data_IF_295667816640
#
_entry.id   IF_295667816640
#
_cell.length_a   1.000
_cell.length_b   1.000
_cell.length_c   1.000
_cell.angle_alpha   90.00
_cell.angle_beta   90.00
_cell.angle_gamma   90.00
#
_symmetry.space_group_name_H-M   'P 1'
#
loop_
_entity.id
_entity.type
_entity.pdbx_description
1 polymer ?
#
# COMPACT_ATOMS: atom_id res chain seq x y z
N UNK A 1 -10.15 -12.73 -23.75
CA UNK A 1 -9.93 -11.98 -23.28
C UNK A 1 -10.19 -12.94 -22.99
N UNK A 2 -10.02 -12.25 -23.47
CA UNK A 2 -9.59 -12.20 -22.73
C UNK A 2 -9.49 -12.39 -22.35
N UNK A 3 -9.56 -12.18 -22.78
CA UNK A 3 -9.53 -12.05 -21.85
C UNK A 3 -9.78 -12.09 -21.43
N UNK A 4 -9.59 -12.36 -21.97
CA UNK A 4 -9.23 -12.19 -21.63
C UNK A 4 -9.20 -12.25 -21.33
N UNK A 5 -9.21 -11.42 -21.55
CA UNK A 5 -9.11 -11.67 -21.55
C UNK A 5 -8.91 -11.53 -20.76
N UNK A 6 -8.92 -11.88 -21.69
CA UNK A 6 -8.40 -11.34 -21.26
C UNK A 6 -8.45 -10.97 -21.74
N UNK A 7 -8.68 -10.75 -21.93
CA UNK A 7 -7.95 -9.88 -22.01
C UNK A 7 -8.12 -9.74 -22.11
N UNK A 8 -8.34 -10.29 -22.44
CA UNK A 8 -8.80 -9.60 -22.53
C UNK A 8 -8.72 -9.43 -22.55
N UNK A 9 -8.67 -9.05 -23.70
CA UNK A 9 -8.70 -8.38 -23.17
C UNK A 9 -9.11 -7.99 -23.65
N UNK A 10 -9.08 -8.15 -24.13
CA UNK A 10 -9.01 -7.06 -23.66
C UNK A 10 -9.53 -6.70 -24.48
N UNK A 11 -9.68 -6.76 -24.81
CA UNK A 11 -9.71 -5.90 -24.67
C UNK A 11 -9.95 -5.51 -25.12
N UNK A 12 -10.17 -5.72 -25.97
CA UNK A 12 -9.65 -4.72 -25.26
C UNK A 12 -10.04 -3.96 -25.50
N UNK A 13 -9.97 -4.05 -26.12
CA UNK A 13 -9.86 -3.28 -26.02
C UNK A 13 -9.52 -2.93 -26.00
N UNK A 14 -8.90 -3.14 -26.27
CA UNK A 14 -8.85 -2.43 -26.49
C UNK A 14 -9.26 -1.62 -26.12
N UNK A 15 -8.93 -2.20 -26.57
CA UNK A 15 -8.34 -1.44 -25.78
C UNK A 15 -8.53 -1.42 -25.38
N UNK A 16 -8.59 -1.46 -25.96
CA UNK A 16 -8.12 -1.17 -25.09
C UNK A 16 -7.79 -1.20 -24.50
N UNK A 17 -7.41 -0.87 -24.60
CA UNK A 17 -6.72 -0.87 -24.13
C UNK A 17 -6.58 -1.27 -23.14
N UNK A 18 -7.13 -1.83 -22.89
CA UNK A 18 -7.21 -2.23 -22.46
C UNK A 18 -6.89 -1.99 -21.25
N UNK A 19 -7.07 -2.11 -21.45
CA UNK A 19 -6.51 -2.13 -20.32
C UNK A 19 -7.12 -2.01 -19.15
N UNK A 20 -6.69 -2.89 -18.88
CA UNK A 20 -7.34 -3.16 -17.65
C UNK A 20 -6.21 -2.31 -16.27
N UNK A 21 -7.07 -1.75 -15.44
CA UNK A 21 -6.78 -1.05 -14.38
C UNK A 21 -6.80 -2.11 -13.32
N UNK A 22 -6.05 -2.12 -12.21
CA UNK A 22 -6.39 -3.23 -11.22
C UNK A 22 -7.43 -2.26 -10.29
N UNK A 23 -8.48 -3.50 -10.48
CA UNK A 23 -10.07 -3.21 -9.71
C UNK A 23 -9.48 -2.89 -8.28
N UNK A 24 -9.49 -2.43 -7.42
CA UNK A 24 -9.15 -1.62 -5.85
C UNK A 24 -10.34 -1.42 -5.21
N UNK A 25 -11.13 -1.98 -4.65
CA UNK A 25 -12.43 -1.48 -3.60
C UNK A 25 -11.62 -0.65 -2.69
N UNK A 26 -12.99 0.14 -2.90
CA UNK A 26 -13.03 1.61 -1.88
C UNK A 26 -12.92 1.19 -0.29
N UNK A 27 -13.07 0.03 0.02
CA UNK A 27 -12.33 -0.45 1.60
C UNK A 27 -11.30 -0.56 1.37
N UNK A 28 -10.53 -1.08 0.63
CA UNK A 28 -8.81 -1.13 0.69
C UNK A 28 -8.23 -0.02 0.62
N UNK A 29 -8.79 1.14 -0.59
CA UNK A 29 -7.95 2.14 -0.54
C UNK A 29 -8.27 2.67 1.00
N UNK A 30 -9.30 2.97 1.11
CA UNK A 30 -9.75 3.48 2.94
C UNK A 30 -8.58 3.32 3.80
N UNK A 31 -8.22 1.58 3.80
CA UNK A 31 -7.45 0.99 4.77
C UNK A 31 -5.66 1.52 4.29
N UNK A 32 -5.58 1.60 3.31
CA UNK A 32 -4.01 2.31 2.28
C UNK A 32 -4.10 3.50 2.81
N UNK A 33 -5.15 4.06 2.85
CA UNK A 33 -4.67 5.53 3.57
C UNK A 33 -4.75 5.80 4.83
N UNK A 34 -5.57 4.54 5.54
CA UNK A 34 -5.03 4.83 6.78
C UNK A 34 -3.44 4.64 7.18
N UNK A 35 -3.03 3.61 6.77
CA UNK A 35 -1.86 2.99 6.38
C UNK A 35 -0.76 3.73 6.47
N UNK A 36 -1.34 4.57 5.62
CA UNK A 36 0.04 5.83 5.12
C UNK A 36 0.35 6.90 6.40
N UNK A 37 -0.69 6.50 7.33
CA UNK A 37 -0.19 7.71 8.71
C UNK A 37 0.06 7.42 9.59
N UNK A 38 1.57 7.67 10.01
CA UNK A 38 2.44 7.33 10.77
C UNK A 38 2.22 6.82 12.52
N UNK A 39 0.87 7.82 13.03
CA UNK A 39 0.02 7.62 13.87
C UNK A 39 -0.53 6.56 14.20
N UNK A 40 -0.54 5.64 13.12
CA UNK A 40 -1.67 4.76 12.76
C UNK A 40 -0.91 2.95 13.52
N UNK A 41 0.42 3.77 13.37
CA UNK A 41 1.72 2.64 13.76
C UNK A 41 2.14 2.88 15.13
N UNK A 42 2.98 1.51 15.68
CA UNK A 42 3.91 1.66 16.81
C UNK A 42 4.77 0.61 16.90
N UNK A 43 5.18 0.65 17.94
CA UNK A 43 6.39 -0.14 18.12
C UNK A 43 6.38 -0.35 20.00
N UNK A 44 6.35 -1.87 19.85
CA UNK A 44 6.33 -2.28 21.15
C UNK A 44 7.53 -3.70 21.66
N UNK A 45 7.99 -3.35 22.83
CA UNK A 45 9.50 -3.92 22.92
C UNK A 45 8.31 -5.60 23.89
N UNK A 46 9.10 -6.52 22.91
CA UNK A 46 8.97 -7.70 23.64
C UNK A 46 9.48 -8.04 24.75
N UNK A 47 9.25 -8.87 25.32
CA UNK A 47 9.88 -9.20 26.68
C UNK A 47 11.23 -10.08 26.23
N UNK A 48 11.64 -10.46 25.36
CA UNK A 48 12.87 -11.01 24.89
C UNK A 48 13.77 -9.70 24.23
N UNK A 49 13.17 -8.18 24.49
CA UNK A 49 14.12 -7.56 24.05
C UNK A 49 14.39 -7.05 22.37
N UNK A 50 13.11 -7.69 21.99
CA UNK A 50 13.03 -7.39 20.28
C UNK A 50 12.12 -5.98 20.77
N UNK A 51 11.82 -5.59 19.10
CA UNK A 51 11.05 -4.23 19.11
C UNK A 51 10.23 -4.83 18.19
N UNK A 52 8.99 -4.71 18.13
CA UNK A 52 7.66 -5.33 17.11
C UNK A 52 7.10 -4.03 16.63
N UNK A 53 7.02 -4.02 15.30
CA UNK A 53 6.23 -2.76 14.63
C UNK A 53 4.84 -3.43 14.70
N UNK A 54 3.94 -2.65 14.70
CA UNK A 54 2.43 -2.66 14.84
C UNK A 54 1.53 -1.85 14.25
N UNK A 55 0.80 -2.07 12.99
CA UNK A 55 -0.28 -1.23 12.99
C UNK A 55 -1.85 -1.33 13.72
N UNK A 56 -2.58 -0.03 13.58
CA UNK A 56 -4.02 -0.38 14.02
C UNK A 56 -5.18 -0.22 13.17
N UNK A 57 -5.54 -1.27 12.83
CA UNK A 57 -6.63 -1.62 11.75
C UNK A 57 -7.96 -0.58 12.04
N UNK A 58 -9.00 -0.61 11.24
CA UNK A 58 -10.25 -0.09 10.96
C UNK A 58 -10.66 -0.05 12.44
N UNK A 59 -10.86 -1.48 12.42
CA UNK A 59 -12.08 -1.85 13.98
C UNK A 59 -10.98 -1.57 15.12
N UNK A 60 -9.63 -0.01 15.61
CA UNK A 60 -8.80 -0.06 16.23
C UNK A 60 -8.25 -1.37 16.96
N UNK A 61 -7.84 -2.50 16.11
CA UNK A 61 -7.10 -3.76 16.88
C UNK A 61 -5.81 -3.44 16.53
N UNK A 62 -4.53 -3.87 17.10
CA UNK A 62 -3.60 -3.34 16.79
C UNK A 62 -2.90 -4.97 16.09
N UNK A 63 -2.16 -4.48 15.00
CA UNK A 63 -1.67 -5.86 14.16
C UNK A 63 -0.48 -6.14 14.27
N UNK A 64 0.29 -6.84 14.78
CA UNK A 64 1.72 -7.39 14.29
C UNK A 64 2.31 -7.14 13.05
N UNK A 65 3.48 -7.23 12.42
CA UNK A 65 3.81 -7.20 11.11
C UNK A 65 5.42 -7.94 11.24
N UNK A 66 6.61 -6.55 12.28
CA UNK A 66 7.89 -7.67 11.83
C UNK A 66 8.62 -7.56 13.02
N UNK A 67 9.57 -7.91 13.23
CA UNK A 67 10.42 -7.59 14.81
C UNK A 67 11.57 -7.29 14.16
N UNK A 68 12.60 -6.63 15.22
CA UNK A 68 13.68 -5.64 14.68
C UNK A 68 14.16 -5.51 16.06
N UNK A 69 15.77 -5.67 16.05
CA UNK A 69 16.63 -5.70 17.30
C UNK A 69 17.12 -4.62 17.85
N UNK A 70 16.48 -3.64 17.25
CA UNK A 70 16.53 -2.06 17.79
C UNK A 70 15.31 -1.13 17.05
N UNK A 71 15.24 -0.23 17.99
CA UNK A 71 14.03 0.70 18.01
C UNK A 71 14.25 1.17 16.20
N UNK A 72 15.32 1.61 15.90
CA UNK A 72 16.00 2.38 14.50
C UNK A 72 15.40 1.63 13.67
N UNK A 73 15.56 0.43 13.98
CA UNK A 73 15.32 -0.46 12.64
C UNK A 73 14.22 -0.60 12.39
N UNK A 74 13.17 -0.91 13.70
CA UNK A 74 11.57 -0.75 13.61
C UNK A 74 10.95 0.36 12.94
N UNK A 75 11.36 1.42 13.09
CA UNK A 75 11.07 2.85 12.69
C UNK A 75 11.47 2.98 11.28
N UNK A 76 12.55 2.54 10.96
CA UNK A 76 13.10 2.38 9.58
C UNK A 76 11.67 1.43 8.72
N UNK A 77 11.70 0.13 9.36
CA UNK A 77 9.98 -0.67 8.76
C UNK A 77 9.24 -0.41 8.61
N UNK A 78 8.40 0.79 9.62
CA UNK A 78 7.60 1.55 9.08
C UNK A 78 7.66 2.03 8.39
N UNK A 79 8.50 3.19 8.20
CA UNK A 79 8.61 4.26 7.28
C UNK A 79 8.83 3.33 5.84
N UNK A 80 9.06 2.00 6.03
CA UNK A 80 9.30 1.60 4.51
C UNK A 80 7.87 1.24 4.46
N UNK A 81 6.84 0.74 4.94
CA UNK A 81 5.78 0.36 4.71
C UNK A 81 4.56 1.14 4.38
N UNK A 82 4.97 2.38 5.17
CA UNK A 82 4.32 3.61 4.63
C UNK A 82 4.18 4.16 3.04
N UNK A 83 5.76 4.20 2.93
CA UNK A 83 6.19 4.55 1.93
C UNK A 83 5.76 3.45 0.73
N UNK A 84 5.44 2.27 0.80
CA UNK A 84 5.12 1.20 0.18
C UNK A 84 3.47 0.74 0.03
N UNK A 85 2.73 1.80 0.81
CA UNK A 85 1.31 2.15 0.41
C UNK A 85 1.16 2.86 -0.12
N UNK A 86 1.80 3.91 0.33
CA UNK A 86 2.07 6.03 -0.44
C UNK A 86 1.68 5.78 -2.13
N UNK A 87 3.28 4.56 -2.44
CA UNK A 87 2.94 4.33 -4.21
C UNK A 87 2.17 3.39 -4.48
N UNK A 88 1.61 2.89 -3.70
CA UNK A 88 0.10 2.00 -4.28
C UNK A 88 -1.06 2.73 -4.23
N UNK A 89 -1.00 4.36 -3.31
CA UNK A 89 -2.42 4.99 -3.67
C UNK A 89 -1.75 5.88 -4.91
N UNK A 90 -0.58 5.98 -4.47
CA UNK A 90 0.15 7.13 -5.83
C UNK A 90 -0.33 6.55 -7.81
N UNK A 91 -0.27 5.03 -7.47
CA UNK A 91 -0.16 4.04 -8.62
C UNK A 91 -2.00 4.34 -9.03
N UNK A 92 -2.75 4.18 -7.98
CA UNK A 92 -4.30 4.21 -8.31
C UNK A 92 -4.40 5.62 -8.95
N UNK A 93 -3.98 6.76 -8.86
CA UNK A 93 -4.48 7.78 -8.81
C UNK A 93 -4.10 7.73 -10.78
N UNK A 94 -3.58 7.06 -11.30
CA UNK A 94 -2.75 7.44 -12.59
C UNK A 94 -1.94 8.15 -12.89
N UNK A 95 -1.64 8.70 -14.23
CA UNK A 95 -0.49 9.18 -14.70
C UNK A 95 -0.71 10.75 -14.09
N UNK A 96 0.39 10.98 -13.87
CA UNK A 96 0.85 12.73 -13.47
C UNK A 96 1.43 13.37 -14.10
N UNK A 97 1.20 14.70 -15.03
CA UNK A 97 1.64 15.14 -15.78
C UNK A 97 3.19 15.46 -14.84
N UNK A 98 4.62 15.76 -14.78
CA UNK A 98 5.38 15.90 -14.70
C UNK A 98 5.64 17.46 -14.95
N UNK A 99 5.83 17.45 -16.21
CA UNK A 99 6.56 18.80 -17.35
C UNK A 99 5.69 18.84 -18.17
N UNK A 100 5.28 20.15 -18.61
CA UNK A 100 4.80 20.35 -20.40
C UNK A 100 5.43 21.04 -20.87
N UNK A 101 6.22 21.00 -22.31
CA UNK A 101 7.22 21.39 -23.35
C UNK A 101 5.81 21.86 -24.23
N UNK A 102 6.43 23.41 -24.67
CA UNK A 102 5.40 24.07 -25.78
C UNK A 102 7.11 23.70 -26.93
#
# INVERSE_FOLDING_TARGET
LIKTKTMTYFYYKTNTWGNSEPQVSEETKDFWKHLVEKKNWRIVQLPNGFYQTEYKDLDDHWVDVTRRETIESAESAIDGSIDHYQKRLDFLQGPKVIKTFE
#
